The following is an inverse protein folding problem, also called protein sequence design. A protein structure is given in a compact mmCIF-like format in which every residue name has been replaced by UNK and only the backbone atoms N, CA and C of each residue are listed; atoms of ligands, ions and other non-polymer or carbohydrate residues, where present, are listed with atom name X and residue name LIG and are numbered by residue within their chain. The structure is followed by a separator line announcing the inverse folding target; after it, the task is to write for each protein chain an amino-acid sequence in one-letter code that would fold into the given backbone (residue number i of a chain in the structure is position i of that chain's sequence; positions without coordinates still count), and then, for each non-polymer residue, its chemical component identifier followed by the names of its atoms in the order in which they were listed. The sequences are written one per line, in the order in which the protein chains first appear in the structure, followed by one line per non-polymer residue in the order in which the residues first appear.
data_IF_148410570220
#
_entry.id   IF_148410570220
#
_cell.length_a   1.000
_cell.length_b   1.000
_cell.length_c   1.000
_cell.angle_alpha   90.00
_cell.angle_beta   90.00
_cell.angle_gamma   90.00
#
_symmetry.space_group_name_H-M   'P 1'
#
loop_
_entity.id
_entity.type
_entity.pdbx_description
1 polymer ?
#
# COMPACT_ATOMS: atom_id res chain seq x y z
N UNK A 1 -32.72 8.01 -28.32
CA UNK A 1 -32.59 7.96 -29.37
C UNK A 1 -31.03 6.93 -29.82
N UNK A 2 -30.75 5.84 -30.22
CA UNK A 2 -29.31 5.74 -30.55
C UNK A 2 -28.78 5.73 -32.17
N UNK A 3 -28.05 6.76 -32.06
CA UNK A 3 -27.73 7.12 -33.45
C UNK A 3 -26.40 5.83 -33.85
N UNK A 4 -26.45 5.53 -35.23
CA UNK A 4 -25.26 4.78 -35.48
C UNK A 4 -24.89 5.32 -36.81
N UNK A 5 -23.92 5.39 -36.22
CA UNK A 5 -22.43 6.20 -36.96
C UNK A 5 -21.28 5.06 -37.78
N UNK A 6 -21.28 4.86 -38.95
CA UNK A 6 -20.08 3.90 -39.77
C UNK A 6 -19.09 4.80 -40.42
N UNK A 7 -17.86 4.73 -39.96
CA UNK A 7 -16.81 5.14 -40.49
C UNK A 7 -15.43 4.63 -41.41
N UNK A 8 -15.10 4.72 -42.19
CA UNK A 8 -13.77 4.17 -42.81
C UNK A 8 -13.02 4.29 -42.44
N UNK A 9 -11.74 3.79 -42.01
CA UNK A 9 -10.24 3.84 -41.46
C UNK A 9 -9.33 3.64 -42.61
N UNK A 10 -9.57 3.17 -43.72
CA UNK A 10 -8.59 2.72 -44.57
C UNK A 10 -7.43 3.53 -44.97
N UNK A 11 -8.15 4.87 -44.62
CA UNK A 11 -6.90 6.67 -45.44
C UNK A 11 -6.20 6.98 -44.09
N UNK A 12 -6.36 6.24 -42.90
CA UNK A 12 -5.86 6.66 -41.46
C UNK A 12 -4.64 6.07 -41.33
N UNK A 13 -3.24 6.91 -41.01
CA UNK A 13 -2.09 5.96 -40.73
C UNK A 13 -2.31 5.44 -39.13
N UNK A 14 -1.36 4.59 -38.62
CA UNK A 14 -1.47 3.53 -37.65
C UNK A 14 -1.65 4.87 -36.08
N UNK A 15 -1.04 5.63 -36.50
CA UNK A 15 -0.97 6.78 -35.10
C UNK A 15 -2.53 7.95 -35.55
N UNK A 16 -3.26 7.66 -36.20
CA UNK A 16 -4.32 8.26 -36.18
C UNK A 16 -5.70 7.30 -36.08
N UNK A 17 -5.62 6.10 -36.62
CA UNK A 17 -6.15 5.20 -35.66
C UNK A 17 -6.00 5.12 -34.30
N UNK A 18 -5.13 5.10 -33.51
CA UNK A 18 -5.34 5.36 -32.30
C UNK A 18 -5.20 6.39 -31.90
N UNK A 19 -5.51 7.23 -32.04
CA UNK A 19 -6.21 8.69 -31.54
C UNK A 19 -7.25 8.52 -31.85
N UNK A 20 -8.31 7.93 -32.99
CA UNK A 20 -9.82 7.96 -33.43
C UNK A 20 -9.96 6.90 -32.21
N UNK A 21 -9.49 5.40 -32.31
CA UNK A 21 -10.37 4.20 -31.04
C UNK A 21 -10.39 5.31 -29.66
N UNK A 22 -9.65 5.82 -29.27
CA UNK A 22 -9.38 6.82 -27.98
C UNK A 22 -10.51 7.89 -28.24
N UNK A 23 -10.69 8.53 -28.73
CA UNK A 23 -12.34 9.23 -29.26
C UNK A 23 -13.13 8.29 -29.25
N UNK A 24 -13.54 7.36 -29.55
CA UNK A 24 -14.59 6.49 -29.85
C UNK A 24 -15.18 5.56 -28.17
N UNK A 25 -13.72 5.36 -27.49
CA UNK A 25 -13.82 4.80 -26.16
C UNK A 25 -14.36 6.15 -24.99
N UNK A 26 -13.91 6.89 -25.70
CA UNK A 26 -14.37 8.83 -24.80
C UNK A 26 -15.78 8.48 -24.70
N UNK A 27 -16.20 8.68 -25.83
CA UNK A 27 -17.94 9.14 -26.80
C UNK A 27 -18.45 7.96 -25.97
N UNK A 28 -18.23 6.62 -25.72
CA UNK A 28 -18.95 5.72 -25.20
C UNK A 28 -18.78 5.64 -23.58
N UNK A 29 -19.02 6.93 -22.74
CA UNK A 29 -18.55 6.77 -21.43
C UNK A 29 -17.56 6.22 -21.29
N UNK A 30 -17.00 5.36 -21.60
CA UNK A 30 -15.27 4.81 -21.29
C UNK A 30 -14.62 5.82 -20.26
N UNK A 31 -14.64 6.06 -19.21
CA UNK A 31 -13.81 7.05 -18.14
C UNK A 31 -12.45 6.66 -18.72
N UNK A 32 -11.76 7.42 -19.03
CA UNK A 32 -10.34 7.62 -18.93
C UNK A 32 -9.28 7.25 -17.78
N UNK A 33 -10.40 6.98 -16.82
CA UNK A 33 -9.34 6.51 -15.67
C UNK A 33 -8.42 5.37 -16.04
N UNK A 34 -7.76 5.95 -16.53
CA UNK A 34 -6.59 5.12 -16.80
C UNK A 34 -5.87 4.43 -15.29
N UNK A 35 -6.27 2.93 -15.22
CA UNK A 35 -5.98 1.98 -13.77
C UNK A 35 -4.95 3.00 -13.52
N UNK A 36 -5.34 3.90 -12.61
CA UNK A 36 -4.05 4.17 -11.26
C UNK A 36 -3.26 3.14 -10.52
N UNK A 37 -3.71 2.08 -10.97
CA UNK A 37 -2.73 0.68 -10.39
C UNK A 37 -2.09 0.67 -11.68
N UNK A 38 -0.47 0.81 -11.44
CA UNK A 38 0.44 0.02 -12.63
C UNK A 38 0.28 -1.58 -12.75
N UNK A 39 0.39 -1.73 -13.93
CA UNK A 39 0.40 -3.48 -14.01
C UNK A 39 1.79 -3.29 -15.48
N UNK A 40 2.97 -4.44 -15.18
CA UNK A 40 3.42 -4.90 -15.88
C UNK A 40 3.09 -5.25 -17.28
N UNK A 41 3.67 -5.15 -18.47
CA UNK A 41 3.49 -5.72 -19.73
C UNK A 41 4.10 -7.13 -20.13
N UNK A 42 3.70 -7.94 -21.26
CA UNK A 42 4.75 -8.87 -21.24
C UNK A 42 5.59 -9.12 -21.60
N UNK A 43 6.43 -9.76 -20.30
CA UNK A 43 8.29 -9.43 -20.67
C UNK A 43 8.91 -8.14 -19.89
N UNK A 44 8.06 -7.95 -19.20
CA UNK A 44 8.66 -6.79 -18.07
C UNK A 44 8.68 -7.43 -16.87
N UNK A 45 9.75 -6.89 -16.16
CA UNK A 45 10.18 -7.13 -15.27
C UNK A 45 9.31 -6.90 -13.79
N UNK A 46 9.45 -7.72 -13.00
CA UNK A 46 8.19 -6.69 -11.87
C UNK A 46 8.85 -7.70 -10.29
N UNK A 47 8.82 -7.23 -9.19
CA UNK A 47 9.55 -7.68 -8.19
C UNK A 47 8.07 -7.95 -7.17
N UNK A 48 8.23 -9.04 -6.76
CA UNK A 48 7.15 -9.64 -5.37
C UNK A 48 8.28 -9.92 -4.41
N UNK A 49 7.30 -10.24 -3.31
CA UNK A 49 8.08 -10.97 -1.79
C UNK A 49 7.25 -12.15 -1.94
N UNK A 50 8.80 -13.17 -1.48
CA UNK A 50 8.48 -14.68 -1.43
C UNK A 50 7.93 -14.95 -0.29
N UNK A 51 7.97 -16.16 0.02
CA UNK A 51 7.73 -16.63 1.66
C UNK A 51 8.40 -16.72 2.72
N UNK A 52 9.98 -17.00 2.35
CA UNK A 52 10.81 -15.96 2.93
C UNK A 52 10.78 -14.68 3.30
N UNK A 53 10.00 -13.81 2.89
CA UNK A 53 9.90 -12.45 2.80
C UNK A 53 11.48 -11.97 2.53
N UNK A 54 11.55 -12.06 0.94
CA UNK A 54 13.02 -11.39 0.26
C UNK A 54 12.21 -10.98 -0.74
N UNK A 55 12.70 -9.75 -1.36
CA UNK A 55 12.23 -8.99 -2.86
C UNK A 55 12.84 -9.63 -3.79
N UNK A 56 12.32 -10.31 -4.75
CA UNK A 56 12.45 -11.62 -6.28
C UNK A 56 12.20 -10.81 -7.37
N UNK A 57 12.65 -10.33 -8.46
CA UNK A 57 12.31 -10.09 -9.33
C UNK A 57 11.96 -11.43 -10.21
N UNK A 58 10.81 -10.86 -10.99
CA UNK A 58 10.29 -11.70 -12.35
C UNK A 58 10.02 -11.26 -13.47
N UNK A 59 9.48 -11.90 -14.23
CA UNK A 59 9.40 -11.64 -15.80
C UNK A 59 7.82 -11.83 -15.99
N UNK A 60 6.72 -10.46 -16.44
CA UNK A 60 5.57 -11.06 -16.39
C UNK A 60 4.84 -11.65 -17.62
N UNK A 61 4.45 -12.55 -17.23
CA UNK A 61 4.31 -13.71 -18.72
C UNK A 61 2.84 -13.03 -18.83
N UNK A 62 2.36 -12.89 -18.00
CA UNK A 62 0.33 -13.07 -17.87
C UNK A 62 0.18 -14.40 -17.78
N UNK A 63 0.68 -15.16 -16.82
CA UNK A 63 0.37 -16.83 -16.36
C UNK A 63 -0.38 -16.61 -15.03
N UNK A 64 -0.84 -17.57 -14.41
CA UNK A 64 -1.55 -17.92 -13.36
C UNK A 64 -1.05 -17.32 -12.14
N UNK A 65 0.32 -17.53 -11.98
CA UNK A 65 1.01 -16.86 -10.83
C UNK A 65 1.53 -15.62 -10.63
N UNK A 66 1.69 -14.94 -12.21
CA UNK A 66 1.53 -13.30 -12.15
C UNK A 66 0.29 -12.77 -11.62
N UNK A 67 -1.03 -13.31 -12.20
CA UNK A 67 -2.14 -12.76 -12.09
C UNK A 67 -2.56 -13.07 -10.45
N UNK A 68 -1.99 -14.07 -9.81
CA UNK A 68 -2.55 -14.29 -8.21
C UNK A 68 -1.45 -13.85 -7.77
N UNK A 69 -0.29 -12.84 -7.69
CA UNK A 69 0.23 -12.22 -7.30
C UNK A 69 -0.15 -10.47 -7.02
N UNK A 70 -0.92 -10.72 -8.20
CA UNK A 70 -1.65 -8.80 -8.52
C UNK A 70 -2.68 -9.21 -8.12
N UNK A 71 -3.12 -10.05 -7.75
CA UNK A 71 -4.69 -10.16 -7.09
C UNK A 71 -4.52 -9.54 -5.69
N UNK A 72 -3.34 -10.07 -5.04
CA UNK A 72 -3.22 -9.99 -3.81
C UNK A 72 -2.45 -8.25 -3.36
N UNK A 73 -1.78 -7.67 -4.47
CA UNK A 73 -1.35 -6.61 -4.22
C UNK A 73 0.52 -7.17 -4.38
N UNK A 74 0.97 -8.14 -4.38
CA UNK A 74 2.20 -8.14 -3.84
C UNK A 74 3.11 -8.64 -5.94
N UNK A 75 2.92 -7.32 -6.22
CA UNK A 75 3.77 -6.70 -7.62
C UNK A 75 3.93 -5.70 -6.69
N UNK A 76 5.05 -5.32 -7.36
CA UNK A 76 6.06 -4.06 -7.56
C UNK A 76 6.69 -3.67 -8.22
N UNK A 77 6.72 -2.15 -8.78
CA UNK A 77 7.64 -1.72 -9.88
C UNK A 77 9.23 -1.54 -9.94
N UNK A 78 9.49 -1.55 -8.91
CA UNK A 78 11.01 -1.50 -8.26
C UNK A 78 10.89 -2.69 -6.69
N UNK A 79 12.25 -2.93 -7.18
CA UNK A 79 13.01 -3.50 -5.82
C UNK A 79 12.70 -2.59 -4.59
N UNK A 80 12.93 -1.20 -4.57
CA UNK A 80 12.69 -0.35 -3.47
C UNK A 80 11.32 -0.21 -2.86
N UNK A 81 10.22 -0.62 -3.71
CA UNK A 81 9.17 -0.92 -3.17
C UNK A 81 8.41 -1.65 -2.62
N UNK A 82 8.96 -2.84 -3.40
CA UNK A 82 9.42 -4.66 -3.08
C UNK A 82 9.58 -4.54 -1.24
N UNK A 83 10.90 -3.75 -1.45
CA UNK A 83 11.70 -3.64 0.04
C UNK A 83 10.93 -2.81 1.02
N UNK A 84 10.55 -1.97 0.42
CA UNK A 84 9.52 -0.81 1.92
C UNK A 84 8.29 -1.58 2.16
N UNK A 85 7.73 -2.24 1.29
CA UNK A 85 6.53 -3.10 1.68
C UNK A 85 7.21 -4.05 2.56
N UNK A 86 7.53 -4.94 2.30
CA UNK A 86 8.43 -5.77 3.44
C UNK A 86 8.62 -5.23 4.33
N UNK A 87 9.19 -4.54 4.81
CA UNK A 87 10.00 -3.78 5.72
C UNK A 87 8.17 -2.73 6.45
N UNK A 88 7.78 -2.15 5.84
CA UNK A 88 5.94 -2.28 6.46
C UNK A 88 5.69 -3.42 6.83
N UNK A 89 5.45 -4.42 6.18
CA UNK A 89 5.04 -5.79 6.90
C UNK A 89 5.79 -6.09 8.38
N UNK A 90 6.98 -5.93 8.17
CA UNK A 90 7.19 -6.73 9.20
C UNK A 90 7.31 -5.60 10.84
N UNK A 91 7.57 -4.18 10.18
CA UNK A 91 6.61 -2.99 11.36
C UNK A 91 5.52 -3.36 11.90
N UNK A 92 4.39 -3.62 11.28
CA UNK A 92 2.81 -3.80 11.61
C UNK A 92 3.57 -5.15 12.39
N UNK A 93 3.81 -6.22 11.79
CA UNK A 93 3.90 -7.54 12.81
C UNK A 93 4.91 -7.13 13.97
N UNK A 94 5.47 -6.58 14.13
CA UNK A 94 6.30 -6.40 15.48
C UNK A 94 5.47 -5.71 16.71
N UNK A 95 4.45 -4.92 16.13
CA UNK A 95 3.33 -3.98 16.43
C UNK A 95 1.82 -4.84 17.21
N UNK A 96 1.90 -5.79 16.25
CA UNK A 96 0.70 -6.78 16.47
C UNK A 96 1.13 -7.74 17.41
N UNK A 97 2.31 -8.69 17.53
CA UNK A 97 3.31 -9.32 18.40
C UNK A 97 3.04 -8.15 20.17
N UNK A 98 3.82 -7.21 19.98
CA UNK A 98 3.89 -6.67 21.23
C UNK A 98 2.58 -6.50 21.85
N UNK A 99 1.71 -5.81 20.68
CA UNK A 99 0.17 -5.86 21.55
C UNK A 99 -0.45 -7.61 22.14
N UNK A 100 -0.37 -7.95 21.48
CA UNK A 100 -0.70 -9.56 21.70
C UNK A 100 0.01 -9.99 23.07
N UNK A 101 1.64 -9.85 23.42
CA UNK A 101 2.01 -9.81 24.74
C UNK A 101 1.86 -8.82 25.87
N UNK A 102 1.54 -8.05 25.27
CA UNK A 102 1.70 -6.51 26.53
C UNK A 102 0.13 -6.48 26.84
N UNK A 103 -0.98 -6.11 25.82
CA UNK A 103 -2.19 -5.96 26.21
C UNK A 103 -2.97 -6.82 27.42
N UNK A 104 -3.45 -6.25 28.14
CA UNK A 104 -4.53 -6.90 29.15
C UNK A 104 -5.47 -7.62 28.48
N UNK A 105 -5.14 -9.04 28.74
CA UNK A 105 -6.40 -9.64 28.34
C UNK A 105 -7.69 -9.84 28.60
N UNK A 106 -8.00 -9.54 29.63
CA UNK A 106 -8.82 -9.09 30.10
C UNK A 106 -9.47 -8.00 30.04
N UNK A 107 -9.01 -7.31 29.51
CA UNK A 107 -9.46 -5.53 28.80
C UNK A 107 -10.95 -5.03 29.21
N UNK A 108 -11.45 -5.11 29.83
CA UNK A 108 -13.20 -4.54 30.29
C UNK A 108 -13.00 -3.04 29.90
N UNK A 109 -12.02 -1.83 29.49
CA UNK A 109 -11.85 -0.58 29.60
C UNK A 109 -13.07 -0.23 28.02
N UNK A 110 -13.06 0.95 27.98
CA UNK A 110 -14.28 1.61 26.92
C UNK A 110 -13.39 2.05 25.76
N UNK A 111 -11.93 1.94 26.02
CA UNK A 111 -10.97 2.95 25.35
C UNK A 111 -9.86 2.04 24.85
N UNK A 112 -9.67 2.42 23.10
CA UNK A 112 -7.95 1.96 23.07
C UNK A 112 -7.43 2.58 22.64
N UNK A 113 -5.89 2.86 22.52
CA UNK A 113 -5.13 3.66 21.95
C UNK A 113 -4.54 2.84 20.76
N UNK A 114 -4.36 3.98 19.91
CA UNK A 114 -3.40 3.79 18.52
C UNK A 114 -2.56 4.67 18.54
N UNK A 115 -1.83 4.25 17.87
CA UNK A 115 -0.29 4.97 17.19
C UNK A 115 -0.77 6.01 16.15
N UNK A 116 -0.68 7.25 16.30
CA UNK A 116 -0.46 8.10 15.03
C UNK A 116 0.44 8.62 14.56
N UNK A 117 0.31 9.82 13.23
CA UNK A 117 1.34 10.77 13.05
C UNK A 117 0.45 12.43 13.60
N UNK A 118 1.01 12.80 14.35
CA UNK A 118 0.91 14.35 13.68
C UNK A 118 1.03 14.78 12.00
N UNK A 119 0.63 15.42 12.06
CA UNK A 119 0.65 15.46 10.23
C UNK A 119 1.85 16.88 10.46
N UNK A 120 1.25 17.98 11.14
CA UNK A 120 2.27 19.21 11.20
C UNK A 120 3.62 19.17 11.66
N UNK A 121 3.79 17.93 12.20
CA UNK A 121 5.31 18.05 12.63
C UNK A 121 6.17 16.78 12.53
N UNK A 122 5.36 15.78 11.76
CA UNK A 122 5.99 14.86 11.56
C UNK A 122 6.20 13.27 12.39
N UNK A 123 5.32 13.79 13.53
CA UNK A 123 6.09 12.72 14.94
C UNK A 123 4.56 11.86 15.53
N UNK A 124 5.38 10.78 15.80
CA UNK A 124 4.07 9.69 16.00
C UNK A 124 3.33 10.28 17.67
N UNK A 125 2.03 10.00 17.81
CA UNK A 125 1.49 10.32 18.85
C UNK A 125 0.83 9.33 19.00
N UNK A 126 -0.30 8.99 20.35
CA UNK A 126 -1.21 8.77 20.82
C UNK A 126 -2.93 8.82 20.51
N UNK A 127 -3.24 8.39 19.83
CA UNK A 127 -4.84 8.51 19.85
C UNK A 127 -5.53 7.35 21.07
N UNK A 128 -6.18 8.34 21.70
CA UNK A 128 -7.05 7.33 22.37
C UNK A 128 -8.81 7.51 21.70
N UNK A 129 -9.70 5.69 21.43
CA UNK A 129 -10.66 6.09 20.83
C UNK A 129 -11.53 4.94 21.56
N UNK A 130 -12.56 5.67 21.60
CA UNK A 130 -13.91 5.20 22.06
C UNK A 130 -14.09 3.98 21.50
N UNK A 131 -13.82 3.14 22.15
CA UNK A 131 -15.33 1.66 21.42
C UNK A 131 -14.70 1.39 20.22
N UNK A 132 -13.85 1.64 19.71
CA UNK A 132 -13.81 1.43 18.16
C UNK A 132 -12.45 0.33 17.80
N UNK A 133 -12.11 -0.62 17.35
CA UNK A 133 -10.73 -0.83 16.44
C UNK A 133 -10.65 -0.37 15.17
N UNK A 134 -9.98 -0.06 14.63
CA UNK A 134 -9.21 0.78 13.37
C UNK A 134 -9.01 -0.19 12.79
N UNK A 135 -9.64 -0.40 11.21
CA UNK A 135 -8.98 -1.73 10.53
C UNK A 135 -7.52 -1.10 9.62
N UNK A 136 -6.62 -2.16 10.15
CA UNK A 136 -4.94 -1.97 9.46
C UNK A 136 -4.72 -1.25 10.70
N UNK A 137 -5.30 -0.99 12.12
CA UNK A 137 -4.38 -0.22 12.72
C UNK A 137 -3.98 -1.56 14.18
N UNK A 138 -3.08 -1.61 14.96
CA UNK A 138 -2.96 -2.02 16.41
C UNK A 138 -3.34 -1.43 17.13
N UNK A 139 -4.08 -2.17 18.35
CA UNK A 139 -4.76 -1.41 19.32
C UNK A 139 -3.81 -1.68 20.52
N UNK A 140 -4.03 -0.77 21.65
CA UNK A 140 -3.48 -1.19 22.72
C UNK A 140 -4.13 -0.71 23.71
N UNK A 141 -4.13 -1.67 25.27
CA UNK A 141 -5.33 -1.71 25.83
C UNK A 141 -4.95 -0.44 27.13
N UNK A 142 -3.30 0.45 26.97
CA UNK A 142 -3.26 1.27 27.65
C UNK A 142 -2.64 2.53 27.06
N UNK A 143 -2.41 3.45 27.17
CA UNK A 143 -1.41 4.70 26.93
C UNK A 143 0.15 4.33 27.78
N UNK A 144 0.33 4.11 28.46
CA UNK A 144 1.75 3.40 28.35
C UNK A 144 2.34 2.37 27.61
N UNK A 145 0.95 1.47 27.43
CA UNK A 145 1.32 0.40 26.26
C UNK A 145 2.43 0.51 24.90
N UNK A 146 1.29 1.66 24.66
CA UNK A 146 1.43 1.79 23.39
C UNK A 146 2.83 2.62 22.83
N UNK A 147 3.04 3.92 24.17
CA UNK A 147 4.72 4.55 23.91
C UNK A 147 5.39 3.42 23.84
N UNK A 148 5.31 2.13 25.08
CA UNK A 148 5.99 1.29 25.21
C UNK A 148 6.56 0.53 23.92
N UNK A 149 5.39 -0.01 22.74
CA UNK A 149 5.71 -0.17 21.95
C UNK A 149 6.49 1.03 20.41
N UNK A 150 5.83 2.24 20.83
CA UNK A 150 6.10 3.05 20.02
C UNK A 150 8.43 3.16 19.95
N UNK A 151 8.64 2.81 21.47
CA UNK A 151 10.04 2.85 21.86
C UNK A 151 10.88 1.62 21.33
N UNK A 152 9.93 0.68 21.82
CA UNK A 152 10.36 -0.92 21.35
C UNK A 152 10.41 -1.55 19.99
N UNK A 153 9.93 -1.18 19.40
CA UNK A 153 10.09 -0.88 17.36
C UNK A 153 10.55 0.08 16.60
N UNK A 154 10.48 1.16 17.76
CA UNK A 154 11.37 2.57 16.85
C UNK A 154 10.88 3.51 16.52
N UNK A 155 10.68 4.76 17.06
CA UNK A 155 9.62 5.62 16.35
C UNK A 155 9.78 5.76 14.99
N UNK A 156 11.22 6.28 14.49
CA UNK A 156 11.47 6.30 12.86
C UNK A 156 11.07 5.44 12.09
N UNK A 157 11.31 3.98 12.74
CA UNK A 157 10.79 2.89 11.56
C UNK A 157 9.51 2.92 11.32
N UNK A 158 8.81 2.75 12.46
CA UNK A 158 7.05 2.82 12.37
C UNK A 158 6.81 4.38 11.64
N UNK A 159 7.40 5.84 11.79
CA UNK A 159 7.04 6.75 10.67
C UNK A 159 7.66 6.62 9.53
N UNK A 160 8.62 5.61 9.19
CA UNK A 160 8.89 5.66 7.69
C UNK A 160 8.19 4.45 6.99
N UNK A 161 7.62 3.32 8.15
CA UNK A 161 6.86 2.56 7.22
C UNK A 161 5.59 2.17 7.17
N UNK A 162 5.15 2.87 8.44
CA UNK A 162 3.55 2.61 8.43
C UNK A 162 3.31 4.25 7.61
N UNK A 163 4.18 5.73 8.01
CA UNK A 163 3.03 6.71 7.68
C UNK A 163 3.66 7.27 6.77
N UNK A 164 4.81 6.41 5.68
CA UNK A 164 5.85 6.91 4.68
C UNK A 164 6.58 8.31 4.70
N UNK A 165 6.73 8.39 5.81
CA UNK A 165 7.68 9.92 6.53
C UNK A 165 9.17 9.61 6.38
N UNK A 166 10.03 9.88 5.51
CA UNK A 166 11.41 9.76 5.41
C UNK A 166 12.30 11.17 6.92
N UNK A 167 11.73 10.69 7.91
CA UNK A 167 12.96 10.90 8.83
C UNK A 167 14.24 10.53 8.63
N UNK A 168 15.48 11.78 8.84
CA UNK A 168 16.65 11.79 8.89
C UNK A 168 16.95 10.99 10.43
N UNK A 169 17.61 10.29 10.68
CA UNK A 169 18.32 10.29 12.15
C UNK A 169 18.85 10.91 12.07
N UNK A 170 19.33 12.09 13.20
CA UNK A 170 19.50 12.59 13.66
C UNK A 170 20.81 12.31 14.19
N UNK A 171 21.74 12.12 13.54
CA UNK A 171 23.11 11.15 14.38
C UNK A 171 23.51 12.48 15.38
N UNK A 172 22.92 11.99 16.84
CA UNK A 172 23.66 12.56 18.04
C UNK A 172 24.77 12.38 18.29
N UNK A 173 25.41 13.18 17.60
CA UNK A 173 27.21 13.40 17.83
C UNK A 173 27.20 14.08 19.72
#
# INVERSE_FOLDING_TARGET
MNEQITVNLNNLTEEEREQFKTLVDKGRGKSSRESCVWKPKKGEVYYYINDYNVSIADFWNNVYVDKDRRKIGNIFKTEKEADFAKEKAKVKRELERYALEHNDPDYSGNDYYYIIMNTGVKDTSVLEYWKAKVEGATHFTSEKIVKDAIEAVGKYRILKYLFGVDCEEEAND
#
